data_IF_791149533075
#
_entry.id   IF_791149533075
#
_cell.length_a   1.000
_cell.length_b   1.000
_cell.length_c   1.000
_cell.angle_alpha   90.00
_cell.angle_beta   90.00
_cell.angle_gamma   90.00
#
_symmetry.space_group_name_H-M   'P 1'
#
loop_
_entity.id
_entity.type
_entity.pdbx_description
1 polymer ?
#
# COMPACT_ATOMS: atom_id res chain seq x y z
N UNK A 1 -6.26 3.24 -18.05
CA UNK A 1 -5.28 3.36 -17.08
C UNK A 1 -4.20 3.78 -17.12
N UNK A 2 -3.43 4.68 -16.55
CA UNK A 2 -1.92 4.95 -17.32
C UNK A 2 -0.94 3.95 -16.59
N UNK A 3 -0.14 3.72 -17.34
CA UNK A 3 0.74 2.32 -16.75
C UNK A 3 1.60 2.61 -15.15
N UNK A 4 1.70 4.29 -15.28
CA UNK A 4 2.48 4.87 -13.59
C UNK A 4 1.08 4.59 -12.68
N UNK A 5 -0.37 4.42 -13.02
CA UNK A 5 -1.38 4.87 -12.05
C UNK A 5 -1.47 3.09 -11.55
N UNK A 6 -1.66 1.76 -13.08
CA UNK A 6 -1.45 0.56 -13.28
C UNK A 6 -0.11 -0.02 -11.75
N UNK A 7 0.73 0.79 -12.57
CA UNK A 7 1.98 0.13 -11.38
C UNK A 7 2.01 0.35 -9.81
N UNK A 8 1.33 1.41 -9.42
CA UNK A 8 0.91 2.18 -7.92
C UNK A 8 -0.34 1.43 -7.76
N UNK A 9 -1.24 0.94 -8.37
CA UNK A 9 -2.04 0.06 -7.99
C UNK A 9 -1.81 -1.41 -7.66
N UNK A 10 -1.39 -2.19 -8.49
CA UNK A 10 -0.38 -3.52 -8.13
C UNK A 10 0.29 -3.06 -6.96
N UNK A 11 1.31 -2.25 -6.81
CA UNK A 11 1.97 -2.34 -5.40
C UNK A 11 1.24 -2.15 -4.52
N UNK A 12 0.37 -1.69 -4.31
CA UNK A 12 -0.26 -1.67 -3.30
C UNK A 12 -1.39 -2.73 -3.51
N UNK A 13 -1.20 -3.44 -3.66
CA UNK A 13 -2.29 -4.71 -3.79
C UNK A 13 -1.22 -5.67 -3.31
N UNK A 14 0.40 -5.75 -3.63
CA UNK A 14 1.05 -6.57 -3.72
C UNK A 14 1.41 -6.22 -1.65
N UNK A 15 1.46 -5.09 -1.04
CA UNK A 15 1.87 -4.78 0.13
C UNK A 15 0.65 -5.40 0.89
N UNK A 16 -0.94 -5.01 0.49
CA UNK A 16 -2.06 -5.36 1.08
C UNK A 16 -1.99 -6.96 1.21
N UNK A 17 -1.54 -7.41 0.14
CA UNK A 17 -1.84 -9.14 0.57
C UNK A 17 -0.39 -9.74 1.02
N UNK A 18 0.39 -9.53 0.95
CA UNK A 18 2.27 -9.74 1.43
C UNK A 18 2.05 -9.56 2.92
N UNK A 19 1.57 -7.92 2.86
CA UNK A 19 2.41 -7.30 4.15
C UNK A 19 1.39 -7.01 4.99
N UNK A 20 0.19 -7.33 4.85
CA UNK A 20 -1.15 -6.82 5.54
C UNK A 20 -1.17 -5.73 5.60
N UNK A 21 -1.37 -4.79 4.72
CA UNK A 21 -1.13 -3.46 3.91
C UNK A 21 -0.49 -2.82 4.80
N UNK A 22 0.74 -3.02 5.78
CA UNK A 22 1.90 -2.37 6.49
C UNK A 22 2.83 -1.78 5.38
N UNK A 23 2.48 -1.09 4.81
CA UNK A 23 3.32 0.09 4.32
C UNK A 23 4.92 0.53 4.26
N UNK A 24 5.51 0.34 5.74
CA UNK A 24 6.67 0.36 6.38
C UNK A 24 7.25 -0.74 6.33
N UNK A 25 6.48 -1.53 6.84
CA UNK A 25 6.89 -3.66 6.86
C UNK A 25 7.68 -3.88 5.57
N UNK A 26 7.25 -3.33 3.95
CA UNK A 26 7.30 -3.68 3.20
C UNK A 26 8.71 -2.94 2.78
N UNK A 27 8.06 -1.74 3.01
CA UNK A 27 9.28 -0.12 2.53
C UNK A 27 10.42 -1.03 3.97
N UNK A 28 10.91 -1.58 4.78
CA UNK A 28 11.98 -2.06 5.36
C UNK A 28 12.47 -3.03 4.49
N UNK A 29 11.72 -4.13 4.19
CA UNK A 29 12.01 -5.58 3.31
C UNK A 29 12.81 -5.10 2.26
N UNK A 30 12.68 -3.70 1.38
CA UNK A 30 12.99 -3.96 0.09
C UNK A 30 14.11 -2.81 0.21
N UNK A 31 14.37 -2.59 1.83
CA UNK A 31 15.28 -1.62 1.91
C UNK A 31 15.01 0.07 1.62
N UNK A 32 14.37 0.72 1.49
CA UNK A 32 13.72 2.01 0.92
C UNK A 32 12.80 2.90 1.99
N UNK A 33 13.28 4.17 2.02
CA UNK A 33 12.64 4.98 3.14
C UNK A 33 10.74 4.73 2.82
N UNK A 34 10.29 4.85 4.07
CA UNK A 34 8.78 5.31 3.87
C UNK A 34 8.49 5.92 3.08
N UNK A 35 9.08 7.23 3.21
CA UNK A 35 8.56 8.50 2.36
C UNK A 35 8.76 8.39 1.31
N UNK A 36 9.98 7.83 1.00
CA UNK A 36 9.95 7.64 -0.79
C UNK A 36 8.71 6.52 -1.08
N UNK A 37 8.34 5.63 -0.34
CA UNK A 37 7.37 4.42 -0.35
C UNK A 37 5.95 5.67 -0.77
N UNK A 38 5.75 5.92 0.14
CA UNK A 38 4.25 6.72 -0.19
C UNK A 38 4.26 7.98 -1.08
N UNK A 39 5.86 8.54 -1.26
CA UNK A 39 5.75 9.61 -2.66
C UNK A 39 4.99 8.40 -3.70
N UNK A 40 5.84 7.56 -3.88
CA UNK A 40 5.62 6.70 -5.30
C UNK A 40 4.51 6.48 -5.18
N UNK A 41 3.95 6.37 -4.22
CA UNK A 41 2.33 5.70 -3.85
C UNK A 41 1.19 7.27 -4.31
N UNK A 42 1.63 8.20 -4.34
CA UNK A 42 0.77 9.36 -4.47
C UNK A 42 1.33 10.11 -5.42
N UNK A 43 2.18 10.37 -6.12
CA UNK A 43 2.53 11.51 -7.04
C UNK A 43 3.67 11.33 -7.26
N UNK A 44 4.63 10.50 -6.85
CA UNK A 44 6.10 10.79 -7.38
C UNK A 44 6.27 9.57 -8.74
N UNK A 45 7.43 10.14 -10.07
CA UNK A 45 7.62 9.34 -10.62
C UNK A 45 7.77 8.10 -10.89
N UNK A 46 6.77 7.14 -11.00
CA UNK A 46 6.63 5.72 -10.57
C UNK A 46 7.09 5.16 -12.33
N UNK A 47 8.61 5.26 -12.85
CA UNK A 47 9.00 4.70 -13.90
C UNK A 47 9.24 3.15 -14.07
N UNK A 48 9.50 2.85 -15.23
CA UNK A 48 10.07 1.25 -15.25
C UNK A 48 11.08 1.25 -14.09
N UNK A 49 12.21 2.03 -14.29
CA UNK A 49 13.82 1.86 -13.92
C UNK A 49 13.30 1.31 -11.92
N UNK A 50 12.41 2.25 -11.80
CA UNK A 50 11.85 2.04 -10.05
C UNK A 50 11.32 0.81 -10.11
N UNK A 51 10.15 0.29 -10.71
CA UNK A 51 9.24 -0.92 -10.95
C UNK A 51 10.33 -2.16 -10.66
N UNK A 52 11.26 -1.91 -11.69
CA UNK A 52 11.99 -3.47 -11.57
C UNK A 52 12.65 -3.08 -10.44
N UNK A 53 13.50 -2.23 -10.06
CA UNK A 53 14.45 -1.88 -8.65
C UNK A 53 13.46 -2.63 -7.33
N UNK A 54 11.94 -1.73 -7.57
CA UNK A 54 11.16 -2.86 -6.49
C UNK A 54 11.11 -3.95 -6.84
N UNK A 55 10.09 -4.43 -7.81
CA UNK A 55 10.38 -6.03 -8.42
C UNK A 55 11.67 -7.17 -7.83
N UNK A 56 13.07 -6.60 -7.99
CA UNK A 56 14.03 -7.35 -7.41
C UNK A 56 14.27 -7.34 -5.87
N UNK A 57 13.84 -6.22 -5.11
CA UNK A 57 13.74 -6.00 -3.85
C UNK A 57 12.48 -6.82 -3.05
N UNK A 58 11.49 -6.69 -3.69
CA UNK A 58 10.77 -7.65 -2.54
C UNK A 58 10.91 -9.35 -3.23
N UNK A 59 11.61 -9.29 -4.49
CA UNK A 59 11.15 -10.69 -4.83
C UNK A 59 10.48 -11.28 -5.42
N UNK A 60 9.77 -10.43 -6.53
CA UNK A 60 8.42 -10.49 -6.97
C UNK A 60 8.76 -10.51 -8.60
N UNK A 61 7.90 -11.76 -9.17
CA UNK A 61 7.89 -11.73 -10.54
C UNK A 61 8.10 -10.59 -11.49
N UNK A 62 8.91 -10.95 -12.69
CA UNK A 62 9.40 -9.95 -13.58
C UNK A 62 8.14 -9.10 -14.18
N UNK A 63 8.35 -8.27 -14.35
CA UNK A 63 6.67 -7.62 -14.94
C UNK A 63 5.69 -7.73 -14.29
N UNK A 64 5.67 -7.64 -12.67
CA UNK A 64 4.05 -8.31 -11.94
C UNK A 64 3.85 -6.87 -11.97
N UNK A 65 4.68 -6.01 -11.44
CA UNK A 65 3.84 -4.43 -11.48
C UNK A 65 3.48 -3.39 -12.69
N UNK A 66 3.84 -4.44 -13.85
CA UNK A 66 3.36 -3.59 -15.10
C UNK A 66 2.54 -4.61 -15.85
N UNK A 67 1.95 -5.67 -15.17
CA UNK A 67 0.79 -6.63 -15.60
C UNK A 67 -0.39 -6.25 -14.69
N UNK A 68 -1.30 -6.38 -15.97
CA UNK A 68 -3.09 -5.67 -15.37
C UNK A 68 -3.39 -6.66 -14.61
N UNK A 69 -3.20 -6.78 -13.31
CA UNK A 69 -4.25 -7.70 -12.53
C UNK A 69 -5.19 -7.43 -12.15
N UNK A 70 -6.30 -7.69 -12.97
CA UNK A 70 -7.81 -7.42 -12.93
C UNK A 70 -7.71 -7.93 -12.13
N UNK A 71 -8.51 -6.88 -11.23
CA UNK A 71 -9.06 -7.21 -9.70
C UNK A 71 -10.17 -8.17 -9.12
N UNK A 72 -9.78 -9.03 -9.26
CA UNK A 72 -10.83 -10.26 -9.03
C UNK A 72 -11.10 -10.32 -6.51
N UNK A 73 -10.26 -9.22 -6.41
CA UNK A 73 -10.66 -9.23 -5.10
C UNK A 73 -11.06 -7.22 -4.44
N UNK A 74 -11.66 -6.62 -4.62
CA UNK A 74 -11.96 -6.15 -3.22
C UNK A 74 -12.27 -6.88 -1.96
N UNK A 75 -11.92 -6.47 -1.02
CA UNK A 75 -12.35 -6.35 0.28
C UNK A 75 -12.58 -4.39 0.51
N UNK A 76 -13.90 -4.40 0.94
CA UNK A 76 -14.18 -2.99 1.21
C UNK A 76 -13.79 -2.69 2.90
N UNK A 77 -12.73 -1.58 3.18
CA UNK A 77 -12.30 -1.32 4.19
C UNK A 77 -11.70 -0.27 3.75
N UNK A 78 -12.98 0.81 3.32
CA UNK A 78 -13.54 2.11 4.61
C UNK A 78 -13.93 1.72 5.36
N UNK A 79 -13.17 2.64 6.25
CA UNK A 79 -13.36 3.38 7.45
C UNK A 79 -13.86 2.13 8.94
N UNK A 80 -12.82 2.97 9.68
CA UNK A 80 -12.89 2.51 10.77
C UNK A 80 -13.92 3.21 11.47
N UNK A 81 -15.20 2.74 11.84
CA UNK A 81 -16.21 3.01 12.90
C UNK A 81 -16.20 2.50 14.25
N UNK A 82 -15.51 3.69 14.85
CA UNK A 82 -15.66 3.25 16.42
C UNK A 82 -16.41 3.73 16.83
N UNK A 83 -17.57 3.66 17.51
CA UNK A 83 -18.86 4.05 18.55
C UNK A 83 -17.92 4.73 19.45
N UNK A 84 -16.70 4.89 20.61
CA UNK A 84 -16.23 5.05 21.48
C UNK A 84 -16.15 6.67 21.65
N UNK A 85 -16.97 7.69 21.96
CA UNK A 85 -16.86 8.49 23.34
C UNK A 85 -16.53 8.50 24.14
N UNK A 86 -15.38 8.02 25.03
CA UNK A 86 -14.88 8.02 26.21
C UNK A 86 -15.97 8.79 27.37
N UNK A 87 -16.52 8.39 28.20
CA UNK A 87 -16.46 8.45 29.97
C UNK A 87 -17.50 9.74 30.42
N UNK A 88 -18.20 9.69 31.99
CA UNK A 88 -18.86 10.34 32.61
C UNK A 88 -18.55 11.59 33.11
N UNK A 89 -19.93 11.55 33.98
CA UNK A 89 -19.91 12.76 34.38
C UNK A 89 -20.20 11.67 36.07
N UNK A 90 -19.63 12.10 37.18
CA UNK A 90 -19.22 11.87 38.62
C UNK A 90 -20.42 11.65 39.43
N UNK A 91 -21.10 10.79 39.90
CA UNK A 91 -22.04 10.82 41.11
C UNK A 91 -22.32 11.94 41.76
N UNK A 92 -23.19 12.27 42.50
CA UNK A 92 -23.91 13.14 43.35
C UNK A 92 -24.97 13.00 43.71
N UNK A 93 -24.65 13.09 45.30
CA UNK A 93 -25.98 12.93 46.72
C UNK A 93 -26.83 11.96 46.68
#
# INVERSE_FOLDING_TARGET
>A
MNTTDLRRHNLRQWITQHHNGQQTKFAQTIAINQGELSALLKNKSFGEKKARKIEQAANMPDMWLDQDHQDRHAPPSAKKEIPCPTSPPSPKS
#
